data_IF_380775456398
#
_entry.id   IF_380775456398
#
_cell.length_a   1.000
_cell.length_b   1.000
_cell.length_c   1.000
_cell.angle_alpha   90.00
_cell.angle_beta   90.00
_cell.angle_gamma   90.00
#
_symmetry.space_group_name_H-M   'P 1'
#
loop_
_entity.id
_entity.type
_entity.pdbx_description
1 polymer ?
#
# COMPACT_ATOMS: atom_id res chain seq x y z
N UNK A 1 -13.74 5.45 -9.13
CA UNK A 1 -12.76 5.53 -10.29
C UNK A 1 -11.03 4.83 -9.70
N UNK A 2 -10.79 4.03 -10.56
CA UNK A 2 -9.40 3.83 -10.07
C UNK A 2 -8.26 4.75 -10.08
N UNK A 3 -7.41 4.72 -8.97
CA UNK A 3 -6.09 5.70 -8.81
C UNK A 3 -5.44 4.65 -8.68
N UNK A 4 -5.27 4.26 -10.28
CA UNK A 4 -3.80 3.16 -10.56
C UNK A 4 -2.51 4.42 -10.02
N UNK A 5 -2.22 2.71 -8.84
CA UNK A 5 -0.93 2.88 -8.64
C UNK A 5 0.32 3.47 -9.69
N UNK A 6 1.49 4.18 -8.86
CA UNK A 6 2.36 4.53 -9.53
C UNK A 6 3.36 3.65 -10.26
N UNK A 7 2.87 2.43 -10.43
CA UNK A 7 2.86 1.03 -10.58
C UNK A 7 3.47 0.92 -12.60
N UNK A 8 3.10 1.66 -13.31
CA UNK A 8 3.68 1.48 -15.27
C UNK A 8 4.44 2.50 -15.27
N UNK A 9 5.51 3.93 -14.84
CA UNK A 9 6.31 4.55 -15.15
C UNK A 9 7.41 4.66 -14.26
N UNK A 10 7.90 3.46 -13.41
CA UNK A 10 8.97 2.81 -12.82
C UNK A 10 9.28 1.13 -13.05
N UNK A 11 9.18 1.13 -14.35
CA UNK A 11 9.79 -0.16 -14.43
C UNK A 11 11.23 0.01 -14.67
N UNK A 12 11.41 -0.86 -13.39
CA UNK A 12 13.46 -0.75 -13.21
C UNK A 12 13.97 -1.26 -14.88
N UNK A 13 15.23 -1.00 -15.19
CA UNK A 13 16.10 -1.02 -16.26
C UNK A 13 15.86 -2.83 -16.41
N UNK A 14 15.81 -3.07 -17.53
CA UNK A 14 15.56 -4.32 -17.94
C UNK A 14 17.02 -4.68 -18.27
N UNK A 15 17.38 -6.09 -18.30
CA UNK A 15 18.59 -7.02 -18.08
C UNK A 15 18.94 -6.29 -19.88
N UNK A 16 18.39 -6.30 -20.73
CA UNK A 16 18.55 -5.90 -22.20
C UNK A 16 18.88 -4.29 -22.13
N UNK A 17 18.47 -3.61 -21.00
CA UNK A 17 18.85 -2.18 -21.21
C UNK A 17 20.18 -1.68 -20.42
N UNK A 18 20.52 -2.52 -19.45
CA UNK A 18 21.38 -2.69 -18.83
C UNK A 18 22.99 -3.37 -20.02
N UNK A 19 22.77 -4.18 -20.58
CA UNK A 19 23.07 -4.68 -21.82
C UNK A 19 23.99 -3.67 -22.90
N UNK A 20 22.56 -2.45 -23.52
CA UNK A 20 22.98 -0.95 -23.76
C UNK A 20 23.61 -0.13 -23.08
N UNK A 21 23.63 -0.37 -21.54
CA UNK A 21 24.49 0.54 -21.15
C UNK A 21 25.81 0.17 -20.98
N UNK A 22 26.05 -1.16 -20.84
CA UNK A 22 27.46 -1.20 -21.17
C UNK A 22 27.93 -1.41 -22.31
N UNK A 23 27.27 -1.51 -23.16
CA UNK A 23 27.48 -0.68 -24.73
C UNK A 23 27.64 0.29 -25.37
N UNK A 24 27.20 0.96 -24.95
CA UNK A 24 27.02 2.59 -25.07
C UNK A 24 28.08 3.17 -23.86
N UNK A 25 28.47 2.70 -22.69
CA UNK A 25 29.21 3.54 -22.03
C UNK A 25 30.55 2.27 -21.69
N UNK A 26 31.68 2.83 -21.76
CA UNK A 26 32.82 2.38 -21.73
C UNK A 26 33.58 2.23 -20.26
N UNK A 27 33.14 3.09 -19.07
CA UNK A 27 33.33 2.99 -18.34
C UNK A 27 32.60 1.61 -17.44
N UNK A 28 31.94 1.14 -17.47
CA UNK A 28 31.01 0.21 -17.00
C UNK A 28 31.56 -1.65 -16.85
N UNK A 29 32.41 -1.20 -18.25
CA UNK A 29 33.60 -2.74 -18.50
C UNK A 29 35.12 -2.19 -17.86
N UNK A 30 34.98 -1.52 -16.81
CA UNK A 30 36.28 -1.33 -16.42
C UNK A 30 36.72 -1.82 -15.03
N UNK A 31 37.79 -1.94 -14.21
CA UNK A 31 38.15 -2.78 -13.12
C UNK A 31 37.57 -1.49 -12.15
N UNK A 32 37.23 -0.15 -12.13
CA UNK A 32 37.24 0.89 -11.58
C UNK A 32 36.08 1.19 -11.05
N UNK A 33 34.67 0.33 -11.96
CA UNK A 33 33.61 0.38 -11.84
C UNK A 33 32.85 -1.00 -12.52
N UNK A 34 32.08 -0.89 -11.17
CA UNK A 34 31.70 -2.60 -11.50
C UNK A 34 29.77 -2.26 -11.39
N UNK A 35 29.26 -2.60 -11.84
CA UNK A 35 27.44 -2.87 -11.76
C UNK A 35 27.09 -3.92 -10.53
N UNK A 36 26.95 -3.91 -9.51
CA UNK A 36 26.88 -4.52 -8.40
C UNK A 36 25.17 -5.68 -8.42
N UNK A 37 24.82 -5.41 -9.46
CA UNK A 37 23.39 -5.28 -9.57
C UNK A 37 22.28 -4.57 -10.26
N UNK A 38 21.08 -5.17 -10.36
CA UNK A 38 19.64 -4.40 -10.70
C UNK A 38 18.95 -4.94 -9.85
N UNK A 39 17.71 -3.83 -9.25
CA UNK A 39 16.94 -4.05 -8.37
C UNK A 39 15.87 -3.58 -9.02
N UNK A 40 15.00 -4.44 -9.73
CA UNK A 40 13.71 -4.45 -9.96
C UNK A 40 12.48 -3.86 -9.04
N UNK A 41 11.69 -2.75 -10.04
CA UNK A 41 11.09 -2.19 -9.10
C UNK A 41 9.94 -3.30 -8.56
N UNK A 42 8.98 -3.22 -7.19
CA UNK A 42 8.51 -4.27 -6.44
C UNK A 42 6.88 -3.84 -6.02
N UNK A 43 5.90 -3.99 -6.25
CA UNK A 43 4.63 -3.29 -6.11
C UNK A 43 4.64 -3.58 -4.65
N UNK A 44 4.37 -4.99 -4.57
CA UNK A 44 4.28 -5.68 -3.00
C UNK A 44 5.12 -5.06 -2.06
N UNK A 45 6.09 -4.52 -2.55
CA UNK A 45 7.17 -3.50 -0.99
C UNK A 45 6.71 -2.40 -0.64
N UNK A 46 6.33 -1.92 -1.86
CA UNK A 46 5.32 -0.64 -1.55
C UNK A 46 4.13 -0.09 -0.53
N UNK A 47 3.44 -1.31 -0.63
CA UNK A 47 2.16 -0.96 0.25
C UNK A 47 2.21 -0.59 1.62
N UNK A 48 1.69 0.70 1.69
CA UNK A 48 1.37 0.92 3.26
C UNK A 48 0.72 0.27 4.27
N UNK A 49 0.83 0.04 5.00
CA UNK A 49 0.02 0.03 5.87
C UNK A 49 -1.48 0.36 6.63
N UNK A 50 -2.45 0.02 6.91
CA UNK A 50 -3.76 1.03 6.68
C UNK A 50 -3.45 1.71 7.98
N UNK A 51 -2.63 1.67 8.97
CA UNK A 51 -1.92 2.39 9.79
C UNK A 51 -1.44 3.63 9.45
N UNK A 52 -0.04 3.79 8.63
CA UNK A 52 0.22 4.92 7.97
C UNK A 52 -0.79 5.53 7.36
N UNK A 53 -1.56 5.14 6.28
CA UNK A 53 -2.85 5.78 5.91
C UNK A 53 -3.11 6.82 6.44
N UNK A 54 -3.93 5.95 7.54
CA UNK A 54 -4.37 6.49 9.03
C UNK A 54 -3.66 7.73 9.20
N UNK A 55 -2.06 7.74 9.33
CA UNK A 55 -1.27 8.95 10.14
C UNK A 55 -1.30 10.09 8.67
N UNK A 56 -1.45 9.82 7.66
CA UNK A 56 -1.15 10.74 6.58
C UNK A 56 -2.77 11.47 6.34
N UNK A 57 -3.75 10.94 6.64
CA UNK A 57 -5.22 11.18 6.85
C UNK A 57 -5.42 11.93 7.38
N UNK A 58 -4.74 12.15 9.09
CA UNK A 58 -5.11 12.38 10.59
C UNK A 58 -6.19 12.13 11.11
N UNK A 59 -6.50 10.64 10.65
CA UNK A 59 -7.75 10.00 10.77
C UNK A 59 -8.25 9.88 12.28
N UNK A 60 -9.09 9.46 12.46
CA UNK A 60 -9.59 9.18 14.06
C UNK A 60 -10.15 7.83 13.82
N UNK A 61 -9.66 6.89 14.69
CA UNK A 61 -10.60 5.30 14.61
C UNK A 61 -11.89 5.55 15.12
N UNK A 62 -12.61 4.83 14.66
CA UNK A 62 -13.84 4.58 14.85
C UNK A 62 -13.20 2.69 15.39
N UNK A 63 -12.60 2.41 14.21
CA UNK A 63 -11.99 0.48 14.73
C UNK A 63 -10.40 0.69 14.46
N UNK A 64 -9.80 0.33 15.74
CA UNK A 64 -8.48 0.12 15.05
C UNK A 64 -8.01 -1.10 14.70
N UNK A 65 -8.86 -1.90 14.79
CA UNK A 65 -8.50 -3.78 14.44
C UNK A 65 -7.32 -3.79 14.19
N UNK A 66 -6.74 -4.64 12.90
CA UNK A 66 -5.83 -4.87 12.42
C UNK A 66 -4.88 -3.92 11.79
N UNK A 67 -5.00 -2.63 12.01
CA UNK A 67 -4.50 -1.72 11.35
C UNK A 67 -2.74 -1.71 10.96
N UNK A 68 -2.51 -2.02 11.92
CA UNK A 68 -0.75 -2.29 11.94
C UNK A 68 -0.11 -3.31 10.91
N UNK A 69 -1.49 -4.31 10.73
CA UNK A 69 -0.79 -5.66 10.40
C UNK A 69 -1.39 -5.96 8.62
N UNK A 70 -2.38 -4.99 8.53
CA UNK A 70 -3.03 -4.80 7.04
C UNK A 70 -2.35 -4.08 6.17
N UNK A 71 -2.29 -4.14 5.25
CA UNK A 71 -1.07 -3.51 4.01
C UNK A 71 -2.34 -3.16 2.93
N UNK A 72 -2.22 -1.97 2.46
CA UNK A 72 -3.27 -1.47 1.48
C UNK A 72 -2.65 -1.55 0.11
N UNK A 73 -3.45 -2.39 -0.78
CA UNK A 73 -2.77 -2.88 -2.11
C UNK A 73 -3.65 -2.26 -2.57
N UNK A 74 -4.62 -1.77 -2.99
CA UNK A 74 -5.47 -0.64 -3.75
C UNK A 74 -6.22 0.25 -2.79
N UNK A 75 -6.18 1.06 -3.77
CA UNK A 75 -7.38 2.36 -2.99
C UNK A 75 -9.08 2.28 -3.63
N UNK A 76 -9.88 2.23 -3.29
CA UNK A 76 -11.39 2.47 -4.22
C UNK A 76 -12.26 3.68 -3.84
N UNK A 77 -12.13 4.49 -4.41
CA UNK A 77 -13.53 6.01 -3.90
C UNK A 77 -14.37 5.58 -4.33
N UNK A 78 -15.30 5.14 -3.80
CA UNK A 78 -17.05 4.24 -3.97
C UNK A 78 -18.09 5.21 -3.93
N UNK A 79 -18.24 5.89 -5.32
CA UNK A 79 -19.09 6.38 -5.22
C UNK A 79 -20.94 6.64 -5.80
N UNK A 80 -20.29 4.54 -6.60
CA UNK A 80 -21.47 4.00 -6.88
C UNK A 80 -22.64 3.46 -5.40
N UNK A 81 -23.10 3.00 -6.13
CA UNK A 81 -24.51 2.12 -5.18
C UNK A 81 -24.06 0.87 -5.09
N UNK A 82 -23.74 0.11 -4.01
CA UNK A 82 -23.45 -1.31 -3.79
C UNK A 82 -23.55 -2.31 -5.24
N UNK A 83 -24.77 -1.90 -5.81
CA UNK A 83 -25.60 -3.16 -7.02
C UNK A 83 -24.39 -2.87 -8.52
N UNK A 84 -23.27 -1.40 -8.18
CA UNK A 84 -22.83 -0.94 -9.34
C UNK A 84 -21.22 -0.89 -9.47
N UNK A 85 -20.61 -1.40 -7.45
CA UNK A 85 -19.46 -1.47 -7.37
C UNK A 85 -18.49 -3.17 -7.36
N UNK A 86 -18.78 -3.50 -8.57
CA UNK A 86 -17.83 -4.66 -9.22
C UNK A 86 -16.33 -4.65 -9.08
N UNK A 87 -15.97 -5.85 -8.41
CA UNK A 87 -14.44 -5.46 -7.95
C UNK A 87 -13.88 -4.80 -6.81
N UNK A 88 -14.87 -4.17 -5.96
CA UNK A 88 -14.63 -3.25 -4.97
C UNK A 88 -13.93 -3.79 -3.77
N UNK A 89 -14.79 -5.16 -3.75
CA UNK A 89 -14.36 -5.86 -1.80
C UNK A 89 -13.55 -7.17 -2.34
N UNK A 90 -11.99 -6.71 -2.71
CA UNK A 90 -11.16 -7.46 -2.62
C UNK A 90 -9.84 -7.31 -1.66
N UNK A 91 -9.48 -8.34 -1.50
CA UNK A 91 -8.17 -8.63 -0.50
C UNK A 91 -7.34 -6.95 -0.77
N UNK A 92 -6.74 -6.68 0.41
CA UNK A 92 -6.31 -5.25 0.72
C UNK A 92 -6.45 -4.08 0.12
N UNK A 93 -7.72 -4.33 -0.31
CA UNK A 93 -8.27 -2.71 -0.68
C UNK A 93 -9.06 -1.90 0.72
N UNK A 94 -8.52 -0.97 0.32
CA UNK A 94 -8.64 0.75 1.59
C UNK A 94 -10.13 1.25 0.55
N UNK A 95 -11.27 1.04 1.65
CA UNK A 95 -12.48 1.61 0.83
C UNK A 95 -12.73 3.02 1.25
N UNK A 96 -12.62 4.01 0.70
CA UNK A 96 -13.05 5.40 0.77
C UNK A 96 -14.54 6.20 0.37
N UNK A 97 -15.20 6.11 0.80
CA UNK A 97 -16.60 6.73 0.93
C UNK A 97 -16.83 7.71 2.00
N UNK A 98 -18.03 8.87 1.59
CA UNK A 98 -18.88 9.48 2.60
C UNK A 98 -19.33 8.91 3.68
N UNK A 99 -18.98 9.31 4.91
CA UNK A 99 -19.75 8.43 6.20
C UNK A 99 -21.14 8.40 6.64
N UNK A 100 -21.95 8.80 5.30
CA UNK A 100 -23.25 8.69 5.76
C UNK A 100 -23.95 7.81 4.87
N UNK A 101 -23.08 6.99 3.87
CA UNK A 101 -23.33 5.64 2.66
C UNK A 101 -23.46 4.12 3.28
N UNK A 102 -24.65 4.67 4.16
CA UNK A 102 -24.87 3.46 5.41
C UNK A 102 -25.02 2.13 4.40
N UNK A 103 -25.48 1.89 3.21
CA UNK A 103 -25.36 0.97 2.04
C UNK A 103 -23.77 0.30 1.70
N UNK A 104 -22.67 0.91 1.80
CA UNK A 104 -21.23 0.81 1.75
C UNK A 104 -21.11 0.28 2.76
N UNK A 105 -21.40 1.18 3.74
CA UNK A 105 -20.57 0.56 5.00
C UNK A 105 -21.25 -1.27 6.04
N UNK A 106 -22.48 -1.35 5.48
CA UNK A 106 -23.06 -2.45 5.43
C UNK A 106 -22.67 -3.18 4.51
N UNK A 107 -22.54 -3.07 3.25
CA UNK A 107 -21.73 -3.94 2.30
C UNK A 107 -20.53 -4.27 2.47
N UNK A 108 -19.79 -3.52 3.67
CA UNK A 108 -18.54 -3.72 3.61
C UNK A 108 -18.40 -4.57 5.09
N UNK A 109 -19.11 -4.68 5.86
CA UNK A 109 -19.10 -5.45 6.84
C UNK A 109 -19.42 -6.86 6.82
N UNK A 110 -20.80 -6.82 5.59
CA UNK A 110 -20.74 -8.37 5.48
C UNK A 110 -19.67 -8.79 4.67
N UNK A 111 -19.04 -8.01 3.54
CA UNK A 111 -17.86 -8.82 2.67
C UNK A 111 -16.86 -9.14 3.70
N UNK A 112 -16.54 -8.11 5.15
CA UNK A 112 -15.40 -8.89 5.69
C UNK A 112 -15.84 -10.24 6.79
N UNK A 113 -17.36 -9.92 7.30
CA UNK A 113 -17.87 -11.39 7.85
C UNK A 113 -17.82 -12.98 6.98
N UNK A 114 -17.84 -12.30 5.66
CA UNK A 114 -17.79 -13.44 4.59
C UNK A 114 -16.20 -13.81 4.33
N UNK A 115 -15.29 -13.25 5.24
CA UNK A 115 -13.80 -13.69 5.22
C UNK A 115 -12.82 -12.83 3.73
N UNK A 116 -13.28 -11.79 3.67
CA UNK A 116 -12.78 -10.45 2.39
C UNK A 116 -11.99 -9.79 3.32
N UNK A 117 -10.15 -10.10 3.54
CA UNK A 117 -9.52 -9.36 4.36
C UNK A 117 -9.36 -8.30 3.79
N UNK A 118 -10.38 -7.11 3.16
CA UNK A 118 -10.01 -5.55 3.24
C UNK A 118 -9.23 -4.99 3.94
N UNK A 119 -8.23 -3.86 3.77
CA UNK A 119 -7.16 -3.19 4.33
C UNK A 119 -7.94 -2.26 4.97
N UNK A 120 -9.29 -1.57 4.67
CA UNK A 120 -9.53 -1.04 5.65
C UNK A 120 -10.81 -0.13 5.13
N UNK A 121 -11.85 0.56 5.71
CA UNK A 121 -12.81 1.87 5.38
C UNK A 121 -12.43 3.06 5.98
N UNK A 122 -12.15 4.11 4.95
CA UNK A 122 -12.23 5.28 5.18
C UNK A 122 -13.54 6.01 5.11
N UNK A 123 -14.25 6.96 6.36
CA UNK A 123 -15.50 7.56 6.10
C UNK A 123 -14.87 9.17 6.07
N UNK A 124 -15.12 9.88 4.95
CA UNK A 124 -15.10 10.92 4.76
C UNK A 124 -16.42 12.46 5.05
N UNK A 125 -15.51 13.07 5.11
CA UNK A 125 -16.71 14.26 5.42
C UNK A 125 -17.17 15.06 6.47
N UNK A 126 -16.58 14.35 7.82
CA UNK A 126 -16.90 14.26 9.18
C UNK A 126 -18.17 13.79 9.40
N UNK A 127 -18.51 12.69 8.66
CA UNK A 127 -19.47 12.16 8.48
C UNK A 127 -19.82 10.63 9.34
N UNK A 128 -20.61 10.67 10.35
CA UNK A 128 -20.92 9.31 11.10
C UNK A 128 -21.78 8.63 10.84
N UNK A 129 -21.63 7.27 10.83
CA UNK A 129 -22.77 6.29 10.29
C UNK A 129 -23.77 6.34 11.32
N UNK A 130 -25.11 6.11 10.82
CA UNK A 130 -26.11 5.65 12.03
C UNK A 130 -26.24 4.55 13.21
N UNK A 131 -26.20 5.25 14.44
CA UNK A 131 -26.06 4.37 15.23
C UNK A 131 -26.40 2.80 15.39
N UNK A 132 -27.87 2.43 13.91
CA UNK A 132 -28.21 1.32 14.30
C UNK A 132 -27.35 0.54 13.49
N UNK A 133 -26.83 1.22 12.21
CA UNK A 133 -25.98 0.71 11.00
C UNK A 133 -24.27 0.22 12.02
N UNK A 134 -24.34 1.04 12.69
CA UNK A 134 -22.93 0.42 13.91
C UNK A 134 -22.95 -0.60 14.60
N UNK A 135 -24.44 -0.56 15.32
CA UNK A 135 -25.00 -1.96 15.96
C UNK A 135 -25.27 -3.12 15.31
N UNK A 136 -25.77 -2.78 13.88
CA UNK A 136 -25.57 -3.98 12.54
C UNK A 136 -23.93 -4.65 12.62
N UNK A 137 -23.12 -3.49 12.86
CA UNK A 137 -21.84 -4.02 12.30
C UNK A 137 -21.32 -4.71 13.14
N UNK A 138 -21.24 -4.60 14.51
CA UNK A 138 -20.98 -5.11 15.34
C UNK A 138 -19.61 -6.01 15.28
N UNK A 139 -20.26 -7.63 14.23
CA UNK A 139 -19.43 -8.62 14.70
C UNK A 139 -18.44 -8.30 13.44
N UNK A 140 -18.84 -7.36 12.51
CA UNK A 140 -17.92 -7.70 11.88
C UNK A 140 -16.53 -6.41 11.79
N UNK A 141 -16.82 -5.37 13.15
CA UNK A 141 -15.69 -5.04 14.16
C UNK A 141 -15.11 -5.43 14.67
N UNK A 142 -15.67 -6.64 14.97
CA UNK A 142 -15.18 -7.77 16.20
C UNK A 142 -13.85 -8.30 15.34
N UNK A 143 -14.00 -8.58 13.57
CA UNK A 143 -12.97 -9.49 12.92
C UNK A 143 -12.02 -8.91 12.31
N UNK A 144 -11.66 -7.52 13.22
CA UNK A 144 -10.00 -6.72 13.13
C UNK A 144 -10.55 -5.71 12.01
N UNK A 145 -11.10 -5.35 10.96
CA UNK A 145 -11.58 -4.26 10.05
C UNK A 145 -11.18 -3.13 10.52
N UNK A 146 -9.81 -2.70 10.10
CA UNK A 146 -10.03 -0.87 10.48
C UNK A 146 -11.02 -0.34 9.85
N UNK A 147 -11.55 0.86 10.59
CA UNK A 147 -12.52 1.81 10.16
C UNK A 147 -11.98 3.16 10.88
N UNK A 148 -11.76 3.86 10.18
CA UNK A 148 -11.67 5.04 10.65
C UNK A 148 -12.02 6.17 9.84
N UNK A 149 -12.21 7.31 10.13
CA UNK A 149 -13.01 9.11 10.00
C UNK A 149 -11.95 9.89 9.80
N UNK A 150 -12.31 10.38 8.78
CA UNK A 150 -11.38 12.09 8.18
C UNK A 150 -12.12 13.10 8.12
N UNK A 151 -12.19 14.46 8.44
CA UNK A 151 -12.18 15.87 8.09
C UNK A 151 -12.77 16.26 6.91
N UNK A 152 -11.78 15.75 5.84
CA UNK A 152 -11.46 16.18 4.51
C UNK A 152 -12.91 15.37 3.76
N UNK A 153 -13.19 16.07 2.30
CA UNK A 153 -14.18 14.64 1.64
C UNK A 153 -13.65 14.07 0.95
N UNK A 154 -14.17 13.08 0.04
CA UNK A 154 -13.73 12.51 -0.95
C UNK A 154 -12.88 12.53 -1.52
N UNK A 155 -12.62 13.63 -2.02
CA UNK A 155 -11.97 14.26 -3.46
C UNK A 155 -10.45 14.00 -2.75
N UNK A 156 -10.77 15.56 -1.73
CA UNK A 156 -9.20 16.04 -1.16
C UNK A 156 -8.30 14.38 0.12
N UNK A 157 -9.40 13.52 0.61
CA UNK A 157 -8.54 12.10 0.67
C UNK A 157 -8.06 11.30 -0.10
N UNK A 158 -9.16 11.03 -1.48
CA UNK A 158 -8.20 10.39 -2.24
C UNK A 158 -7.30 11.18 -2.81
N UNK A 159 -6.82 12.52 -2.84
CA UNK A 159 -5.60 13.16 -3.24
C UNK A 159 -4.55 13.01 -2.76
N UNK A 160 -4.71 13.12 -1.08
CA UNK A 160 -3.86 12.81 -0.18
C UNK A 160 -3.50 11.50 -0.19
N UNK A 161 -4.03 10.34 -0.46
CA UNK A 161 -3.65 9.36 -0.46
C UNK A 161 -2.84 8.99 -1.81
N UNK A 162 -3.04 9.59 -3.24
CA UNK A 162 -2.61 9.39 -4.26
C UNK A 162 -0.84 10.41 -4.35
N UNK A 163 -0.71 10.89 -3.30
CA UNK A 163 0.27 12.17 -3.01
C UNK A 163 1.15 11.68 -1.60
N UNK A 164 0.62 9.88 -1.10
CA UNK A 164 1.45 9.27 -0.13
C UNK A 164 3.09 9.19 -0.65
N UNK A 165 3.78 9.80 0.82
CA UNK A 165 5.12 8.80 0.66
C UNK A 165 5.18 7.01 0.34
N UNK A 166 5.85 6.80 -0.46
CA UNK A 166 6.29 5.53 -0.54
C UNK A 166 7.52 4.72 0.35
N UNK A 167 7.83 6.07 1.38
CA UNK A 167 8.84 5.56 2.56
C UNK A 167 8.64 4.47 3.34
N UNK A 168 9.48 3.87 4.16
CA UNK A 168 9.33 2.77 4.84
C UNK A 168 9.23 3.12 6.33
N UNK A 169 8.35 3.49 6.84
CA UNK A 169 8.04 4.12 8.43
C UNK A 169 9.60 3.06 9.31
N UNK A 170 9.99 4.15 10.21
CA UNK A 170 10.97 3.27 11.26
C UNK A 170 10.47 2.23 12.17
N UNK A 171 8.92 1.63 12.40
CA UNK A 171 8.36 1.03 13.30
C UNK A 171 7.88 0.08 12.22
N UNK A 172 7.99 -0.09 11.18
CA UNK A 172 7.02 -1.12 10.05
C UNK A 172 8.66 -1.94 9.38
N UNK A 173 9.26 -2.21 10.62
CA UNK A 173 10.10 -3.66 10.80
C UNK A 173 10.05 -4.65 9.51
N UNK A 174 8.88 -5.43 9.49
CA UNK A 174 8.91 -6.58 8.85
C UNK A 174 9.28 -6.02 6.96
N UNK A 175 8.38 -4.61 6.71
CA UNK A 175 8.72 -4.31 5.11
C UNK A 175 10.43 -3.85 5.04
N UNK A 176 11.27 -3.31 5.80
CA UNK A 176 12.14 -3.33 6.43
C UNK A 176 13.39 -4.37 5.71
N UNK A 177 12.79 -5.23 6.53
CA UNK A 177 13.38 -6.57 6.00
C UNK A 177 13.34 -7.27 4.71
N UNK A 178 12.19 -7.39 4.43
CA UNK A 178 11.52 -7.64 3.35
C UNK A 178 12.38 -6.84 1.79
N UNK A 179 12.83 -5.37 1.99
CA UNK A 179 12.72 -4.78 1.24
C UNK A 179 14.53 -4.93 1.19
N UNK A 180 15.66 -5.29 1.94
CA UNK A 180 16.74 -5.38 2.61
C UNK A 180 16.96 -6.79 2.22
N UNK A 181 15.77 -7.99 2.14
CA UNK A 181 15.68 -9.39 1.30
C UNK A 181 16.19 -9.14 -0.06
N UNK A 182 15.13 -8.84 -0.30
CA UNK A 182 14.87 -8.51 -1.82
C UNK A 182 15.50 -7.87 -2.45
N UNK A 183 16.48 -6.31 -1.72
CA UNK A 183 17.65 -5.57 -2.72
C UNK A 183 19.17 -6.87 -2.64
N UNK A 184 19.37 -7.76 -1.39
CA UNK A 184 20.38 -8.30 -1.52
C UNK A 184 20.08 -9.54 -2.29
N UNK A 185 19.15 -9.78 -2.73
CA UNK A 185 19.06 -11.13 -3.83
C UNK A 185 19.28 -10.45 -5.22
N UNK A 186 19.39 -9.35 -5.43
CA UNK A 186 19.71 -8.84 -6.56
C UNK A 186 20.99 -8.44 -6.93
N UNK A 187 21.43 -8.35 -6.21
CA UNK A 187 23.19 -7.77 -5.79
C UNK A 187 24.35 -8.84 -6.28
N UNK A 188 25.44 -8.43 -6.64
CA UNK A 188 26.25 -9.17 -6.44
C UNK A 188 27.35 -9.44 -5.18
N UNK A 189 26.93 -9.88 -4.27
CA UNK A 189 27.41 -9.85 -2.72
C UNK A 189 28.73 -10.58 -2.60
N UNK A 190 28.92 -11.47 -3.76
CA UNK A 190 29.94 -12.27 -3.22
C UNK A 190 31.12 -11.44 -4.05
N UNK A 191 30.97 -10.39 -5.02
CA UNK A 191 31.98 -9.47 -5.72
C UNK A 191 32.20 -8.48 -4.38
N UNK A 192 31.29 -8.16 -3.78
CA UNK A 192 31.26 -6.89 -2.87
C UNK A 192 31.82 -7.90 -1.99
N UNK A 193 31.74 -8.74 -1.19
CA UNK A 193 33.00 -9.71 -0.41
C UNK A 193 34.31 -9.15 -0.55
N UNK A 194 34.20 -10.06 -1.52
CA UNK A 194 36.03 -10.25 -2.42
C UNK A 194 36.51 -8.86 -2.23
N UNK A 195 35.82 -7.97 -2.25
CA UNK A 195 36.31 -6.66 -2.64
C UNK A 195 36.85 -6.28 -1.28
N UNK A 196 35.99 -5.86 -1.00
CA UNK A 196 36.28 -5.48 0.94
C UNK A 196 36.35 -6.49 1.91
N UNK A 197 36.76 -7.34 1.67
CA UNK A 197 37.33 -8.02 3.01
C UNK A 197 38.70 -8.23 2.90
N UNK A 198 39.72 -7.84 1.87
CA UNK A 198 40.99 -8.04 1.78
C UNK A 198 41.78 -6.71 2.16
N UNK A 199 40.96 -5.83 2.65
CA UNK A 199 41.58 -4.69 3.42
C UNK A 199 41.65 -4.51 4.77
N UNK A 200 41.75 -6.12 5.39
CA UNK A 200 42.33 -6.00 6.77
C UNK A 200 43.84 -6.55 6.98
#
# INVERSE_FOLDING_TARGET
>A
VDFGGPGEALLGLTQDQLQQIHQHSPSFGTDQFHVLGMVPFSNSLSVPRTWDVANVLDATWLNEGEAKSRRVVETKLIGRSVANIEGAFNRGTLLVVAGDRDDIILATALATLNGVPLAGLVLTGDLMPNDNVVKLCRNALKSGIPIMSVKTDSFDTAQRLVNMSYEIPDDDTERAIEVANYVAAHLDLEWMKAKFSNNN
#
